data_IF_359760106694
#
_entry.id   IF_359760106694
#
_cell.length_a   1.000
_cell.length_b   1.000
_cell.length_c   1.000
_cell.angle_alpha   90.00
_cell.angle_beta   90.00
_cell.angle_gamma   90.00
#
_symmetry.space_group_name_H-M   'P 1'
#
loop_
_entity.id
_entity.type
_entity.pdbx_description
1 polymer ?
#
# COMPACT_ATOMS: atom_id res chain seq x y z
N UNK A 1 -17.16 0.52 37.04
CA UNK A 1 -16.86 1.82 37.03
C UNK A 1 -15.27 0.76 36.03
N UNK A 2 -15.10 0.60 35.00
CA UNK A 2 -15.54 0.70 33.81
C UNK A 2 -14.95 -0.09 32.70
N UNK A 3 -15.66 -0.28 31.76
CA UNK A 3 -15.70 -1.57 30.87
C UNK A 3 -14.48 -2.03 30.06
N UNK A 4 -14.04 -2.39 29.81
CA UNK A 4 -12.94 -3.27 28.84
C UNK A 4 -13.96 -3.74 27.16
N UNK A 5 -13.64 -2.56 26.73
CA UNK A 5 -13.49 -2.65 25.51
C UNK A 5 -12.43 -2.55 24.42
N UNK A 6 -11.70 -3.96 24.01
CA UNK A 6 -11.80 -4.84 22.95
C UNK A 6 -10.75 -3.81 21.85
N UNK A 7 -9.82 -4.24 21.41
CA UNK A 7 -9.36 -4.37 20.03
C UNK A 7 -8.54 -3.41 19.32
N UNK A 8 -7.39 -3.32 18.43
CA UNK A 8 -6.73 -2.60 17.80
C UNK A 8 -7.29 -2.58 16.71
N UNK A 9 -8.61 -1.58 16.55
CA UNK A 9 -8.89 -0.61 15.15
C UNK A 9 -7.77 -0.41 14.59
N UNK A 10 -7.14 -1.14 13.42
CA UNK A 10 -6.11 -0.52 12.75
C UNK A 10 -6.54 -0.90 11.03
N UNK A 11 -6.50 0.21 10.38
CA UNK A 11 -7.15 -0.05 8.79
C UNK A 11 -8.75 -0.27 8.51
N UNK A 12 -9.39 1.21 8.89
CA UNK A 12 -10.37 0.99 8.08
C UNK A 12 -9.74 2.11 7.14
N UNK A 13 -9.38 1.49 6.09
CA UNK A 13 -8.95 2.70 5.10
C UNK A 13 -9.96 2.51 3.80
N UNK A 14 -11.03 4.11 3.70
CA UNK A 14 -11.89 4.63 2.46
C UNK A 14 -11.52 5.83 2.67
N UNK A 15 -11.84 6.54 1.29
CA UNK A 15 -12.42 6.10 0.26
C UNK A 15 -11.99 6.44 -1.55
N UNK A 16 -12.04 6.40 -2.45
CA UNK A 16 -12.13 7.16 -3.32
C UNK A 16 -13.04 6.97 -4.60
N UNK A 17 -14.63 7.52 -4.10
CA UNK A 17 -15.54 8.20 -5.31
C UNK A 17 -15.54 9.57 -5.39
N UNK A 18 -15.50 10.37 -7.33
CA UNK A 18 -15.67 11.36 -7.45
C UNK A 18 -16.72 11.91 -8.38
N UNK A 19 -17.83 11.96 -8.62
CA UNK A 19 -18.17 13.10 -10.28
C UNK A 19 -17.74 14.53 -9.62
N UNK A 20 -17.57 15.08 -10.48
CA UNK A 20 -17.14 16.79 -11.15
C UNK A 20 -16.29 17.49 -10.27
N UNK A 21 -15.24 18.03 -10.60
CA UNK A 21 -15.02 19.00 -10.38
C UNK A 21 -14.43 20.08 -9.69
N UNK A 22 -13.55 20.13 -8.76
CA UNK A 22 -12.97 20.89 -7.98
C UNK A 22 -11.80 20.71 -6.70
N UNK A 23 -11.55 19.47 -6.25
CA UNK A 23 -10.60 19.06 -5.56
C UNK A 23 -10.12 17.78 -6.04
N UNK A 24 -8.84 17.65 -6.23
CA UNK A 24 -7.86 16.92 -6.64
C UNK A 24 -7.54 15.48 -6.65
N UNK A 25 -8.01 14.89 -7.86
CA UNK A 25 -7.75 13.34 -7.66
C UNK A 25 -6.31 13.10 -7.42
N UNK A 26 -5.20 14.09 -8.03
CA UNK A 26 -3.94 14.08 -7.55
C UNK A 26 -3.51 13.92 -6.21
N UNK A 27 -4.22 14.82 -5.63
CA UNK A 27 -3.36 15.01 -3.84
C UNK A 27 -3.77 13.98 -2.89
N UNK A 28 -5.19 12.90 -3.31
CA UNK A 28 -5.58 11.80 -2.95
C UNK A 28 -4.41 10.81 -3.27
N UNK A 29 -4.04 10.40 -4.50
CA UNK A 29 -3.11 9.76 -5.23
C UNK A 29 -2.08 9.67 -4.32
N UNK A 30 -1.52 11.50 -4.19
CA UNK A 30 -0.41 11.31 -3.51
C UNK A 30 0.08 11.05 -1.80
N UNK A 31 -1.56 11.47 -1.28
CA UNK A 31 -1.27 11.15 0.17
C UNK A 31 -1.49 9.35 -0.08
N UNK A 32 -2.40 8.69 -0.65
CA UNK A 32 -2.53 7.08 -0.65
C UNK A 32 -1.34 6.30 -1.45
N UNK A 33 -0.42 6.98 -1.78
CA UNK A 33 0.46 6.46 -2.97
C UNK A 33 1.23 5.24 -2.24
N UNK A 34 1.65 5.25 -1.10
CA UNK A 34 2.48 4.04 -0.82
C UNK A 34 1.62 2.90 -0.02
N UNK A 35 0.45 3.16 0.58
CA UNK A 35 -0.67 1.88 0.52
C UNK A 35 -0.62 1.42 -0.86
N UNK A 36 -0.84 2.01 -2.39
CA UNK A 36 -1.06 1.57 -3.58
C UNK A 36 0.46 0.36 -3.99
N UNK A 37 1.36 0.81 -3.18
CA UNK A 37 2.97 0.27 -3.89
C UNK A 37 2.60 -0.79 -2.51
N UNK A 38 2.07 -0.93 -1.50
CA UNK A 38 2.44 -1.96 -0.34
C UNK A 38 1.41 -2.76 -0.63
N UNK A 39 0.15 -2.34 -1.46
CA UNK A 39 -0.88 -3.65 -2.10
C UNK A 39 -2.16 -3.52 -0.59
N UNK A 40 -1.90 -2.62 0.15
CA UNK A 40 -2.79 -2.75 1.51
C UNK A 40 -4.31 -1.49 0.86
N UNK A 41 -4.94 -1.57 -0.35
CA UNK A 41 -5.52 -1.22 -0.82
C UNK A 41 -6.48 -1.82 -0.71
N UNK A 42 -7.92 -1.22 -1.07
CA UNK A 42 -8.92 -2.79 -1.57
C UNK A 42 -8.67 -2.36 -2.83
N UNK A 43 -9.12 -4.01 -3.89
CA UNK A 43 -9.79 -4.29 -4.82
C UNK A 43 -9.91 -3.02 -5.58
N UNK A 44 -10.88 -3.00 -5.01
CA UNK A 44 -12.01 -1.79 -5.96
C UNK A 44 -10.94 -0.54 -5.69
N UNK A 45 -10.41 0.04 -4.83
CA UNK A 45 -9.57 1.34 -4.45
C UNK A 45 -8.27 1.07 -5.48
N UNK A 46 -7.46 -0.09 -5.53
CA UNK A 46 -6.77 -0.13 -5.84
C UNK A 46 -6.76 0.40 -7.76
N UNK A 47 -7.79 -0.48 -8.40
CA UNK A 47 -8.32 -0.07 -9.52
C UNK A 47 -8.47 1.34 -9.66
N UNK A 48 -9.13 1.99 -8.88
CA UNK A 48 -9.01 3.42 -8.97
C UNK A 48 -7.80 4.26 -8.98
N UNK A 49 -7.04 3.48 -8.49
CA UNK A 49 -5.55 4.39 -8.45
C UNK A 49 -5.03 4.22 -9.57
N UNK A 50 -5.03 3.02 -10.11
CA UNK A 50 -4.16 2.58 -11.28
C UNK A 50 -5.17 3.37 -12.39
N UNK A 51 -6.08 3.44 -12.70
CA UNK A 51 -7.28 4.22 -13.78
C UNK A 51 -6.87 5.49 -13.77
N UNK A 52 -6.23 6.20 -12.35
CA UNK A 52 -6.14 7.64 -12.00
C UNK A 52 -4.36 7.94 -12.78
N UNK A 53 -3.83 6.96 -12.42
CA UNK A 53 -2.35 7.61 -12.65
C UNK A 53 -1.92 6.76 -14.27
N UNK A 54 -2.84 6.12 -14.64
CA UNK A 54 -2.49 6.24 -16.00
C UNK A 54 -2.72 6.80 -17.20
N UNK A 55 -3.83 7.68 -16.48
CA UNK A 55 -4.04 8.65 -17.16
C UNK A 55 -3.71 10.27 -16.63
N UNK A 56 -3.42 10.38 -15.45
CA UNK A 56 -2.32 11.83 -14.93
C UNK A 56 -1.05 11.15 -14.59
N UNK A 57 -0.34 12.27 -15.61
CA UNK A 57 1.62 12.75 -16.31
C UNK A 57 2.05 12.65 -14.52
N UNK A 58 1.50 13.92 -13.43
CA UNK A 58 2.03 14.34 -12.61
C UNK A 58 2.15 13.01 -11.45
N UNK A 59 0.86 12.27 -11.28
CA UNK A 59 0.77 11.06 -9.89
C UNK A 59 1.68 10.11 -10.87
N UNK A 60 2.07 9.58 -12.29
CA UNK A 60 2.64 8.93 -12.78
C UNK A 60 4.27 9.07 -12.20
N UNK A 61 4.91 10.67 -12.61
CA UNK A 61 5.76 10.65 -12.15
C UNK A 61 6.06 10.78 -10.87
N UNK A 62 5.37 10.80 -9.61
CA UNK A 62 5.88 10.49 -8.65
C UNK A 62 5.85 9.06 -8.10
N UNK A 63 4.95 8.68 -8.58
CA UNK A 63 5.02 7.21 -8.11
C UNK A 63 6.29 6.30 -9.26
N UNK A 64 6.51 6.56 -10.14
CA UNK A 64 7.92 6.09 -10.10
C UNK A 64 8.70 6.68 -9.41
N UNK A 65 8.56 7.75 -8.98
CA UNK A 65 10.11 8.42 -8.10
C UNK A 65 10.05 7.35 -6.60
N UNK A 66 8.57 6.91 -6.16
CA UNK A 66 8.60 6.41 -4.51
C UNK A 66 8.99 4.37 -4.83
N UNK A 67 8.62 4.25 -5.87
CA UNK A 67 9.26 2.71 -6.89
C UNK A 67 10.43 2.61 -6.66
N UNK A 68 11.67 3.78 -7.50
CA UNK A 68 12.59 3.23 -7.64
C UNK A 68 13.68 3.61 -6.43
N UNK A 69 12.64 4.28 -5.01
CA UNK A 69 13.26 4.75 -3.97
C UNK A 69 12.95 3.17 -3.48
N UNK A 70 11.83 2.54 -3.18
CA UNK A 70 11.38 1.36 -2.69
C UNK A 70 12.74 0.05 -3.35
N UNK A 71 12.97 0.17 -4.46
CA UNK A 71 14.06 -0.70 -5.13
C UNK A 71 15.60 -0.60 -4.98
N UNK A 72 15.86 0.78 -4.35
CA UNK A 72 17.00 1.29 -3.77
C UNK A 72 16.72 0.80 -2.29
N UNK A 73 16.05 1.33 -1.48
CA UNK A 73 16.15 0.81 -0.25
C UNK A 73 15.58 -1.00 -0.36
N UNK A 74 15.04 -1.80 -0.94
CA UNK A 74 15.30 -3.19 -1.25
C UNK A 74 17.04 -3.63 -0.96
N UNK A 75 17.65 -3.48 -2.20
CA UNK A 75 18.69 -3.22 -2.72
C UNK A 75 19.82 -3.35 -1.72
N UNK A 76 19.77 -2.64 -0.79
CA UNK A 76 20.58 -1.86 0.26
C UNK A 76 20.38 -2.63 1.56
N UNK A 77 19.03 -3.02 2.19
CA UNK A 77 18.72 -3.67 3.28
C UNK A 77 17.73 -5.01 2.94
N UNK A 78 19.00 -5.49 2.13
CA UNK A 78 18.26 -6.59 2.10
C UNK A 78 18.86 -7.60 2.99
N UNK A 79 18.35 -8.22 4.14
CA UNK A 79 18.92 -9.00 4.91
C UNK A 79 18.47 -10.77 4.51
N UNK A 80 19.26 -11.73 4.77
CA UNK A 80 18.89 -13.23 4.82
C UNK A 80 17.95 -13.12 5.50
N UNK A 81 17.00 -14.34 5.63
CA UNK A 81 16.04 -14.37 7.00
C UNK A 81 16.59 -15.68 7.73
N UNK A 82 16.64 -15.58 8.64
CA UNK A 82 17.43 -16.89 9.45
C UNK A 82 17.02 -18.41 8.92
N UNK A 83 17.97 -19.28 8.75
CA UNK A 83 17.31 -20.63 8.46
C UNK A 83 16.12 -21.20 9.18
N UNK A 84 16.31 -21.15 10.55
CA UNK A 84 15.38 -21.75 11.37
C UNK A 84 13.69 -21.56 10.94
N UNK A 85 14.02 -19.69 10.67
CA UNK A 85 12.70 -19.38 10.37
C UNK A 85 12.09 -19.82 9.16
N UNK A 86 12.92 -20.45 8.05
CA UNK A 86 12.31 -20.77 6.59
C UNK A 86 12.48 -22.03 6.86
N UNK A 87 12.64 -22.40 7.97
CA UNK A 87 12.12 -24.45 7.91
C UNK A 87 11.40 -24.77 8.80
N UNK A 88 10.77 -23.80 9.87
CA UNK A 88 9.33 -23.55 10.65
C UNK A 88 8.21 -23.19 9.22
N UNK A 89 8.57 -22.23 8.41
CA UNK A 89 7.69 -21.97 7.41
C UNK A 89 7.23 -22.81 6.52
N UNK A 90 8.27 -23.89 6.02
CA UNK A 90 8.11 -24.40 4.91
C UNK A 90 7.23 -25.77 5.63
N UNK A 91 7.52 -26.11 6.88
CA UNK A 91 6.74 -27.16 7.72
C UNK A 91 5.42 -26.92 7.82
N UNK A 92 4.95 -25.75 7.74
CA UNK A 92 3.58 -25.14 7.70
C UNK A 92 2.73 -25.42 6.94
N UNK A 93 3.44 -25.22 5.66
CA UNK A 93 3.13 -24.86 4.69
C UNK A 93 2.68 -25.95 3.70
N UNK A 94 3.70 -27.06 3.90
CA UNK A 94 3.75 -28.17 3.62
C UNK A 94 3.42 -29.48 4.33
N UNK A 95 2.81 -29.15 5.78
CA UNK A 95 1.81 -30.84 6.04
C UNK A 95 0.42 -30.07 6.04
#
# INVERSE_FOLDING_TARGET
MSEQERRGEASVVKPIPHDTGGENECEHALTHIYEYLDSEMTPEDEQRMRAHVAHCSPCLAELSIEELVKKLVRRSCSERAPETLRSRIRQQLFA
#
